data_IF_126386309108
#
_entry.id   IF_126386309108
#
_cell.length_a   1.000
_cell.length_b   1.000
_cell.length_c   1.000
_cell.angle_alpha   90.00
_cell.angle_beta   90.00
_cell.angle_gamma   90.00
#
_symmetry.space_group_name_H-M   'P 1'
#
loop_
_entity.id
_entity.type
_entity.pdbx_description
1 polymer ?
#
# COMPACT_ATOMS: atom_id res chain seq x y z
N UNK A 1 -19.15 -21.85 -1.05
CA UNK A 1 -18.22 -21.90 -0.14
C UNK A 1 -17.88 -21.38 1.54
N UNK A 2 -18.03 -22.41 2.22
CA UNK A 2 -18.00 -21.65 3.91
C UNK A 2 -17.31 -20.94 4.29
N UNK A 3 -17.12 -19.54 4.92
CA UNK A 3 -15.70 -19.03 5.21
C UNK A 3 -14.88 -19.86 5.69
N UNK A 4 -14.79 -20.77 6.60
CA UNK A 4 -13.86 -21.38 6.90
C UNK A 4 -13.14 -22.30 6.56
N UNK A 5 -13.46 -22.62 4.92
CA UNK A 5 -13.33 -23.29 3.80
C UNK A 5 -11.91 -22.45 3.29
N UNK A 6 -12.27 -20.98 3.25
CA UNK A 6 -11.23 -20.21 2.46
C UNK A 6 -9.86 -19.87 3.02
N UNK A 7 -8.89 -19.77 1.93
CA UNK A 7 -7.85 -19.44 2.26
C UNK A 7 -7.05 -17.88 1.91
N UNK A 8 -6.90 -17.46 2.52
CA UNK A 8 -6.55 -15.59 2.21
C UNK A 8 -5.23 -15.52 2.15
N UNK A 9 -4.52 -14.50 1.57
CA UNK A 9 -3.22 -13.81 1.88
C UNK A 9 -3.62 -12.47 1.10
N UNK A 10 -2.44 -11.55 1.67
CA UNK A 10 -2.17 -10.62 0.78
C UNK A 10 -1.31 -10.74 -0.10
N UNK A 11 -1.55 -10.22 -1.74
CA UNK A 11 -0.33 -10.11 -2.64
C UNK A 11 -0.03 -9.03 -2.82
N UNK A 12 1.33 -8.10 -2.21
CA UNK A 12 1.79 -6.95 -2.25
C UNK A 12 2.42 -7.18 -3.92
N UNK A 13 2.15 -6.43 -4.80
CA UNK A 13 3.28 -5.92 -5.68
C UNK A 13 4.14 -4.84 -5.83
N UNK A 14 3.84 -3.81 -4.74
CA UNK A 14 4.44 -2.35 -4.24
C UNK A 14 5.16 -1.68 -5.31
N UNK A 15 5.07 -1.22 -6.67
CA UNK A 15 5.35 -1.06 -7.86
C UNK A 15 4.87 0.86 -7.47
N UNK A 16 4.08 1.43 -6.65
CA UNK A 16 3.12 2.57 -6.28
C UNK A 16 4.24 3.44 -6.89
N UNK A 17 5.55 3.32 -6.44
CA UNK A 17 6.66 4.20 -6.72
C UNK A 17 7.27 2.92 -8.00
N UNK A 18 7.69 3.43 -9.24
CA UNK A 18 8.63 3.03 -9.60
C UNK A 18 10.63 3.36 -9.71
N UNK A 19 10.28 4.92 -9.32
CA UNK A 19 11.65 5.77 -8.47
C UNK A 19 10.52 6.27 -7.49
N UNK A 20 11.31 6.30 -6.27
CA UNK A 20 12.40 5.56 -5.47
C UNK A 20 11.52 4.00 -5.34
N UNK A 21 12.68 2.97 -5.52
CA UNK A 21 12.22 1.69 -5.45
C UNK A 21 12.42 1.55 -3.91
N UNK A 22 11.02 0.90 -3.45
CA UNK A 22 10.74 0.27 -2.27
C UNK A 22 11.84 -0.71 -1.29
N UNK A 23 12.94 -0.46 -0.33
CA UNK A 23 13.45 -1.42 -0.12
C UNK A 23 12.80 -2.46 1.07
N UNK A 24 12.26 -1.62 2.15
CA UNK A 24 12.00 -2.51 3.37
C UNK A 24 10.37 -1.94 3.31
N UNK A 25 9.47 -2.57 3.98
CA UNK A 25 8.64 -2.58 4.66
C UNK A 25 7.63 -3.68 4.58
N UNK A 26 6.49 -3.24 4.94
CA UNK A 26 5.27 -4.16 5.58
C UNK A 26 3.72 -4.34 5.90
N UNK A 27 2.91 -5.28 5.38
CA UNK A 27 1.39 -4.59 5.16
C UNK A 27 0.97 -5.44 6.47
N UNK A 28 0.10 -5.03 7.58
CA UNK A 28 -0.72 -5.72 8.15
C UNK A 28 -2.01 -5.58 8.02
N UNK A 29 -3.08 -6.39 7.34
CA UNK A 29 -4.49 -6.02 7.02
C UNK A 29 -5.17 -6.98 8.18
N UNK A 30 -6.06 -6.37 8.82
CA UNK A 30 -7.31 -7.21 9.36
C UNK A 30 -8.46 -6.76 8.78
N UNK A 31 -8.95 -8.66 8.60
CA UNK A 31 -10.39 -8.48 8.08
C UNK A 31 -11.64 -8.78 8.85
N UNK A 32 -12.54 -8.56 8.98
CA UNK A 32 -13.56 -8.68 9.84
C UNK A 32 -14.81 -9.48 8.38
N UNK A 33 -15.51 -10.36 8.77
CA UNK A 33 -16.27 -10.96 8.42
C UNK A 33 -17.76 -10.90 9.40
N UNK A 34 -18.55 -10.45 8.86
CA UNK A 34 -20.68 -10.09 9.58
C UNK A 34 -21.18 -11.13 8.71
N UNK A 35 -22.13 -11.35 9.44
CA UNK A 35 -23.74 -11.84 8.20
C UNK A 35 -24.26 -10.62 8.30
N UNK A 36 -25.01 -10.40 6.32
CA UNK A 36 -25.37 -9.70 5.46
C UNK A 36 -26.86 -9.51 6.70
N UNK A 37 -27.33 -10.46 6.69
CA UNK A 37 -28.71 -10.30 7.79
C UNK A 37 -28.69 -10.02 8.93
N UNK A 38 -27.95 -9.02 9.44
CA UNK A 38 -27.57 -8.36 10.85
C UNK A 38 -27.40 -9.52 11.72
N UNK A 39 -27.57 -10.86 11.65
CA UNK A 39 -27.15 -11.93 13.14
C UNK A 39 -26.13 -11.66 13.87
N UNK A 40 -25.90 -11.24 14.98
CA UNK A 40 -25.42 -11.18 15.68
C UNK A 40 -23.48 -12.22 15.77
N UNK A 41 -22.70 -12.19 15.63
CA UNK A 41 -21.14 -12.61 15.78
C UNK A 41 -20.58 -12.03 14.47
N UNK A 42 -18.74 -12.51 14.32
CA UNK A 42 -17.71 -11.75 13.70
C UNK A 42 -16.74 -13.11 13.86
N UNK A 43 -16.36 -12.81 12.50
CA UNK A 43 -14.98 -13.64 12.48
C UNK A 43 -13.98 -12.87 11.82
N UNK A 44 -12.88 -12.82 12.15
CA UNK A 44 -11.44 -11.88 12.16
C UNK A 44 -10.26 -13.21 11.59
N UNK A 45 -9.59 -12.18 10.25
CA UNK A 45 -8.41 -12.46 9.85
C UNK A 45 -7.45 -11.74 10.11
N UNK A 46 -5.94 -12.07 10.99
CA UNK A 46 -5.31 -10.80 10.19
C UNK A 46 -4.35 -11.23 9.35
N UNK A 47 -3.94 -10.81 8.31
CA UNK A 47 -3.05 -11.37 7.45
C UNK A 47 -1.63 -10.73 7.09
N UNK A 48 -0.22 -11.26 7.17
CA UNK A 48 1.00 -10.35 6.68
C UNK A 48 1.45 -10.45 5.53
N UNK A 49 2.36 -9.55 5.19
CA UNK A 49 2.82 -9.64 3.83
C UNK A 49 4.18 -8.82 4.38
N UNK A 50 5.48 -9.19 3.69
CA UNK A 50 6.37 -8.05 3.45
C UNK A 50 6.16 -7.25 2.18
N UNK A 51 6.25 -6.45 2.26
CA UNK A 51 6.39 -5.33 1.09
C UNK A 51 7.38 -5.10 -0.33
N UNK A 52 8.34 -6.15 -0.19
CA UNK A 52 9.36 -6.21 -1.20
C UNK A 52 9.66 -7.69 -1.58
N UNK A 53 9.36 -8.85 -0.75
CA UNK A 53 9.65 -9.94 -0.93
C UNK A 53 7.66 -10.83 -1.24
N UNK A 54 7.93 -11.36 -2.54
CA UNK A 54 6.69 -12.21 -2.52
C UNK A 54 5.87 -13.13 -1.28
N UNK A 55 5.20 -13.24 -0.59
CA UNK A 55 4.96 -14.09 0.22
C UNK A 55 3.78 -14.90 -0.05
N UNK A 56 3.50 -15.89 -0.02
CA UNK A 56 2.28 -16.97 0.04
C UNK A 56 1.51 -17.19 1.40
N UNK A 57 1.54 -16.83 2.60
CA UNK A 57 1.35 -16.91 3.64
C UNK A 57 -0.11 -16.93 3.44
N UNK A 58 -0.90 -18.59 3.53
CA UNK A 58 -2.05 -18.50 4.29
C UNK A 58 -2.63 -18.28 5.42
N UNK A 59 -3.75 -17.42 5.24
CA UNK A 59 -4.35 -17.14 6.43
C UNK A 59 -6.00 -17.71 6.77
N UNK A 60 -6.40 -17.94 7.48
CA UNK A 60 -7.95 -18.61 7.58
C UNK A 60 -8.59 -17.31 8.86
N UNK A 61 -9.54 -16.83 8.68
CA UNK A 61 -10.55 -16.82 9.37
C UNK A 61 -10.71 -17.28 11.06
N UNK A 62 -11.31 -16.57 11.94
CA UNK A 62 -11.32 -17.48 13.34
C UNK A 62 -12.32 -16.72 13.95
N UNK A 63 -13.52 -17.31 14.50
CA UNK A 63 -14.52 -16.56 15.32
C UNK A 63 -15.60 -17.07 15.58
N UNK A 64 -16.64 -16.54 15.30
CA UNK A 64 -17.97 -16.85 15.72
C UNK A 64 -18.73 -18.07 15.05
N UNK A 65 -18.54 -19.39 15.26
CA UNK A 65 -18.93 -20.75 14.50
C UNK A 65 -20.26 -20.42 13.54
N UNK A 66 -21.18 -19.74 13.83
CA UNK A 66 -21.90 -19.64 12.93
C UNK A 66 -21.68 -18.79 11.57
N UNK A 67 -20.81 -17.24 11.91
CA UNK A 67 -20.37 -17.14 10.81
C UNK A 67 -19.29 -17.93 10.16
N UNK A 68 -18.39 -18.74 10.67
CA UNK A 68 -17.61 -19.74 10.02
C UNK A 68 -17.99 -20.37 9.04
N UNK A 69 -19.68 -20.74 9.76
CA UNK A 69 -19.77 -21.87 8.97
C UNK A 69 -20.92 -21.15 7.70
N UNK A 70 -21.10 -20.20 7.59
CA UNK A 70 -22.12 -19.02 6.80
C UNK A 70 -21.02 -19.09 5.03
N UNK A 71 -22.12 -19.22 4.05
CA UNK A 71 -21.37 -19.55 2.59
C UNK A 71 -21.14 -17.62 2.93
N UNK A 72 -19.64 -17.58 2.03
CA UNK A 72 -19.09 -16.52 1.73
C UNK A 72 -19.95 -15.15 1.11
N UNK A 73 -20.67 -15.90 0.39
CA UNK A 73 -22.04 -14.88 -0.05
C UNK A 73 -22.89 -14.11 0.44
N UNK A 74 -22.79 -14.29 1.66
CA UNK A 74 -23.96 -14.31 2.71
C UNK A 74 -23.03 -12.93 4.27
N UNK A 75 -21.98 -12.98 3.88
CA UNK A 75 -21.25 -12.29 4.10
C UNK A 75 -20.69 -10.68 4.12
N UNK A 76 -20.37 -10.12 4.92
CA UNK A 76 -20.15 -8.49 4.41
C UNK A 76 -18.58 -8.71 4.96
N UNK A 77 -17.50 -7.96 4.50
CA UNK A 77 -16.53 -8.38 4.94
C UNK A 77 -16.08 -6.50 5.03
N UNK A 78 -15.34 -6.56 6.31
CA UNK A 78 -14.86 -5.05 6.58
C UNK A 78 -13.47 -5.20 6.56
N UNK A 79 -12.32 -4.61 5.93
CA UNK A 79 -10.86 -4.39 5.39
C UNK A 79 -10.32 -3.16 6.06
N UNK A 80 -9.17 -3.59 6.51
CA UNK A 80 -8.84 -2.61 7.54
C UNK A 80 -7.44 -2.89 6.87
N UNK A 81 -6.04 -2.26 6.44
CA UNK A 81 -5.13 -2.19 6.32
C UNK A 81 -3.73 -1.30 6.84
N UNK A 82 -2.89 -1.72 7.08
CA UNK A 82 -1.87 -0.45 7.64
C UNK A 82 -0.38 -1.07 7.07
N UNK A 83 0.21 -0.35 6.63
CA UNK A 83 1.87 -0.62 6.25
C UNK A 83 2.68 0.48 7.26
N UNK A 84 3.86 -0.15 7.86
CA UNK A 84 4.96 0.14 8.80
C UNK A 84 5.97 -0.52 8.10
N UNK A 85 7.08 -0.15 8.50
CA UNK A 85 8.43 -0.19 8.11
C UNK A 85 9.28 0.08 6.79
N UNK A 86 8.33 0.83 6.07
CA UNK A 86 8.59 1.50 4.55
C UNK A 86 10.07 2.31 4.20
N UNK A 87 10.63 1.95 3.35
CA UNK A 87 11.68 2.24 3.20
C UNK A 87 12.40 2.73 1.35
N UNK A 88 12.92 3.43 1.19
CA UNK A 88 13.23 3.50 -0.39
C UNK A 88 14.25 4.61 -0.45
N UNK A 89 14.68 3.62 -1.86
CA UNK A 89 16.61 4.36 -2.26
C UNK A 89 16.06 4.69 -3.83
N UNK A 90 16.96 5.81 -4.48
CA UNK A 90 17.33 5.50 -5.47
C UNK A 90 18.23 6.33 -6.01
N UNK A 91 19.11 5.90 -6.93
CA UNK A 91 20.39 6.61 -7.93
C UNK A 91 20.11 8.21 -7.80
N UNK A 92 20.97 8.86 -7.27
CA UNK A 92 21.19 10.19 -7.59
C UNK A 92 20.41 10.71 -9.08
N UNK A 93 20.59 10.19 -9.92
CA UNK A 93 20.50 10.42 -11.52
C UNK A 93 19.06 9.83 -12.17
N UNK A 94 18.33 8.85 -11.20
CA UNK A 94 17.10 8.63 -11.56
C UNK A 94 16.19 9.34 -11.30
N UNK A 95 15.21 9.79 -11.87
CA UNK A 95 14.13 10.38 -11.86
C UNK A 95 13.11 10.05 -11.39
N UNK A 96 12.46 10.40 -10.32
CA UNK A 96 11.10 10.22 -9.72
C UNK A 96 10.37 9.58 -10.77
N UNK A 97 9.38 8.27 -10.68
CA UNK A 97 8.46 7.90 -11.59
C UNK A 97 7.73 7.03 -10.57
N UNK A 98 6.53 7.41 -10.73
CA UNK A 98 5.23 6.29 -10.42
C UNK A 98 4.64 5.17 -11.21
N UNK A 99 4.05 4.30 -10.70
CA UNK A 99 3.25 3.11 -11.72
C UNK A 99 1.91 3.77 -12.44
N UNK A 100 1.91 3.57 -13.37
CA UNK A 100 0.84 4.15 -14.28
C UNK A 100 -0.04 3.57 -14.44
N UNK A 101 -0.04 2.06 -13.63
CA UNK A 101 -0.95 0.93 -13.82
C UNK A 101 -1.40 0.55 -12.15
N UNK A 102 -1.81 1.33 -11.65
CA UNK A 102 -2.33 0.87 -10.25
C UNK A 102 -2.32 -0.22 -9.68
N UNK A 103 -2.78 -1.18 -10.60
CA UNK A 103 -3.25 -2.65 -9.99
C UNK A 103 -1.67 -3.27 -9.82
N UNK A 104 -0.45 -2.92 -10.62
CA UNK A 104 0.37 -3.29 -10.57
C UNK A 104 1.19 -2.42 -8.85
N UNK A 105 0.85 -1.39 -8.56
CA UNK A 105 0.83 -0.50 -7.52
C UNK A 105 0.59 -1.17 -6.18
N UNK A 106 -0.52 -1.23 -5.89
CA UNK A 106 -1.48 -1.67 -5.10
C UNK A 106 -1.59 -2.90 -4.34
N UNK A 107 -1.59 -3.04 -3.28
CA UNK A 107 -1.71 -4.75 -2.43
C UNK A 107 -2.71 -5.31 -2.72
N UNK A 108 -3.47 -6.46 -2.55
CA UNK A 108 -4.56 -7.10 -3.12
C UNK A 108 -4.87 -7.96 -2.29
N UNK A 109 -5.88 -8.61 -1.34
CA UNK A 109 -6.12 -9.44 -0.48
C UNK A 109 -6.61 -10.55 -1.96
N UNK A 110 -6.55 -11.64 -1.51
CA UNK A 110 -6.40 -12.97 -2.41
C UNK A 110 -7.32 -13.78 -1.34
N UNK A 111 -8.82 -14.36 -2.16
CA UNK A 111 -9.05 -15.79 -1.74
C UNK A 111 -9.13 -17.19 -2.56
N UNK A 112 -8.29 -18.30 -1.90
CA UNK A 112 -8.51 -19.38 -2.76
C UNK A 112 -9.91 -20.18 -2.46
N UNK A 113 -10.70 -20.47 -3.25
CA UNK A 113 -11.88 -21.58 -3.04
C UNK A 113 -11.53 -22.97 -3.00
N UNK A 114 -12.62 -23.87 -2.90
CA UNK A 114 -12.00 -25.58 -2.86
C UNK A 114 -12.17 -25.60 -3.92
N UNK A 115 -12.40 -24.88 -4.71
CA UNK A 115 -11.80 -25.37 -6.31
C UNK A 115 -10.85 -24.74 -6.58
N UNK A 116 -9.87 -24.31 -5.94
CA UNK A 116 -9.02 -23.87 -6.38
C UNK A 116 -8.87 -22.79 -7.24
N UNK A 117 -10.74 -21.94 -7.67
CA UNK A 117 -9.89 -20.41 -7.95
C UNK A 117 -9.82 -19.49 -7.18
N UNK A 118 -8.83 -18.94 -7.87
CA UNK A 118 -8.31 -17.45 -6.60
C UNK A 118 -8.75 -16.64 -7.20
N UNK A 119 -9.51 -15.85 -6.39
CA UNK A 119 -10.71 -14.29 -6.93
C UNK A 119 -9.54 -13.56 -5.71
N UNK A 120 -10.18 -11.69 -6.03
CA UNK A 120 -9.20 -10.78 -5.29
C UNK A 120 -10.63 -10.24 -4.65
N UNK A 121 -10.89 -10.24 -3.51
CA UNK A 121 -11.62 -9.77 -2.53
C UNK A 121 -11.84 -8.38 -2.14
N UNK A 122 -10.27 -7.79 -2.26
CA UNK A 122 -10.29 -6.28 -1.90
C UNK A 122 -9.48 -5.42 -2.94
N UNK A 123 -10.11 -4.86 -3.77
CA UNK A 123 -9.25 -3.45 -4.56
C UNK A 123 -8.86 -2.52 -3.95
N UNK A 124 -7.81 -1.99 -3.83
CA UNK A 124 -7.31 -0.49 -3.08
C UNK A 124 -7.48 0.25 -4.59
N UNK A 125 -8.27 0.64 -4.23
CA UNK A 125 -8.50 1.96 -5.25
C UNK A 125 -7.87 3.07 -4.92
N UNK A 126 -6.38 3.93 -5.71
CA UNK A 126 -6.09 4.91 -5.29
C UNK A 126 -7.23 6.74 -4.35
N UNK A 127 -6.69 7.30 -4.00
CA UNK A 127 -7.93 8.15 -3.33
C UNK A 127 -8.01 9.36 -4.76
N UNK A 128 -7.16 9.15 -5.61
CA UNK A 128 -7.83 10.31 -6.61
C UNK A 128 -7.66 10.18 -7.95
N UNK A 129 -8.53 10.51 -8.81
CA UNK A 129 -8.47 9.99 -10.48
C UNK A 129 -7.34 10.88 -10.85
N UNK A 130 -6.34 12.06 -10.48
CA UNK A 130 -5.56 12.73 -10.68
C UNK A 130 -4.14 11.87 -10.65
N UNK A 131 -4.00 11.96 -11.82
CA UNK A 131 -2.29 11.58 -12.28
C UNK A 131 -1.46 12.09 -10.44
N UNK A 132 -0.88 11.30 -9.49
CA UNK A 132 -0.43 11.56 -8.67
C UNK A 132 1.10 12.43 -8.70
N UNK A 133 1.96 12.18 -9.83
CA UNK A 133 2.89 12.68 -10.15
C UNK A 133 3.26 14.17 -9.91
N UNK A 134 1.94 14.78 -10.05
CA UNK A 134 1.47 16.31 -10.10
C UNK A 134 1.35 16.86 -8.32
N UNK A 135 1.34 16.12 -7.77
CA UNK A 135 1.09 16.05 -6.11
C UNK A 135 2.23 15.59 -5.59
N UNK A 136 2.94 14.59 -5.37
CA UNK A 136 3.99 14.13 -4.80
C UNK A 136 5.19 14.68 -4.81
N UNK A 137 5.96 15.58 -4.22
CA UNK A 137 6.78 16.24 -3.93
C UNK A 137 7.85 15.53 -3.01
N UNK A 138 8.85 14.83 -4.18
CA UNK A 138 10.34 14.54 -4.09
C UNK A 138 10.70 15.29 -2.97
N UNK A 139 11.08 14.66 -1.58
CA UNK A 139 11.77 15.44 -0.61
C UNK A 139 13.16 15.53 -0.45
N UNK A 140 13.89 14.72 -1.61
CA UNK A 140 15.08 14.71 -1.80
C UNK A 140 15.75 15.80 -2.42
N UNK A 141 14.63 16.12 -3.32
CA UNK A 141 14.65 17.42 -4.61
C UNK A 141 14.31 18.66 -3.24
N UNK A 142 15.57 19.10 -2.49
CA UNK A 142 14.88 20.54 -1.83
C UNK A 142 15.78 21.51 -2.67
N UNK A 143 14.04 22.06 -3.23
CA UNK A 143 14.15 23.54 -3.81
C UNK A 143 15.27 24.00 -3.30
N UNK A 144 16.52 24.69 -4.30
CA UNK A 144 16.88 25.72 -4.12
C UNK A 144 16.37 27.25 -3.49
N UNK A 145 16.39 27.05 -2.15
CA UNK A 145 15.87 28.17 -1.12
C UNK A 145 15.54 29.31 -2.11
N UNK A 146 14.71 30.14 -1.61
CA UNK A 146 14.26 31.63 -2.18
C UNK A 146 16.06 32.17 -1.31
N UNK A 147 17.03 31.82 -1.47
CA UNK A 147 17.79 32.52 -1.19
C UNK A 147 18.44 32.99 -2.56
N UNK A 148 18.01 34.34 -2.77
CA UNK A 148 18.43 35.86 -3.95
C UNK A 148 17.75 36.68 -3.00
N UNK A 149 19.02 37.06 -2.26
CA UNK A 149 19.54 38.23 -1.61
C UNK A 149 21.01 38.02 -1.72
N UNK A 150 21.70 38.99 -2.69
CA UNK A 150 23.11 39.11 -3.38
C UNK A 150 24.07 39.67 -1.89
N UNK A 151 24.94 38.68 -1.83
CA UNK A 151 26.24 39.17 -1.64
C UNK A 151 27.26 39.64 -2.66
N UNK A 152 26.89 41.16 -2.62
CA UNK A 152 27.71 42.14 -3.99
C UNK A 152 28.26 42.72 -2.42
N UNK A 153 29.55 41.84 -2.70
CA UNK A 153 31.17 42.56 -2.13
C UNK A 153 31.50 42.73 -3.54
N UNK A 154 32.00 44.34 -3.54
CA UNK A 154 32.36 44.69 -4.71
C UNK A 154 33.54 46.04 -3.88
N UNK A 155 35.05 45.74 -4.12
CA UNK A 155 36.05 46.45 -4.05
C UNK A 155 37.03 45.75 -5.00
N UNK A 156 38.28 46.90 -5.27
CA UNK A 156 38.05 48.12 -4.77
C UNK A 156 38.97 49.38 -6.37
N UNK A 157 38.89 50.47 -5.96
CA UNK A 157 40.00 50.63 -7.02
C UNK A 157 40.22 52.20 -6.38
N UNK A 158 41.49 52.56 -5.81
CA UNK A 158 42.57 53.28 -6.21
C UNK A 158 42.28 54.73 -5.29
N UNK A 159 43.59 54.90 -5.07
CA UNK A 159 44.96 56.03 -4.25
C UNK A 159 44.99 57.28 -4.94
N UNK A 160 45.18 58.01 -4.09
CA UNK A 160 46.09 59.51 -4.10
C UNK A 160 45.41 60.72 -5.06
N UNK A 161 45.29 61.75 -4.44
CA UNK A 161 46.39 62.92 -4.21
C UNK A 161 45.56 63.69 -3.24
#
# INVERSE_FOLDING_TARGET
>A
MMLKEGKFWVRAQNRIFKVPHVVTGKYTCRMIAKRQDGTPGQAIATLYTDAVVENHTIYWFKGDKNVMESNVNDLMFTVICQGTGFSWERKPEEKFELESKWENGVPSIKMQDTCNWIHDVVFWVPPYDDNPNDTFKDPAIMKPGTESANPEQSGPSDETR
#
